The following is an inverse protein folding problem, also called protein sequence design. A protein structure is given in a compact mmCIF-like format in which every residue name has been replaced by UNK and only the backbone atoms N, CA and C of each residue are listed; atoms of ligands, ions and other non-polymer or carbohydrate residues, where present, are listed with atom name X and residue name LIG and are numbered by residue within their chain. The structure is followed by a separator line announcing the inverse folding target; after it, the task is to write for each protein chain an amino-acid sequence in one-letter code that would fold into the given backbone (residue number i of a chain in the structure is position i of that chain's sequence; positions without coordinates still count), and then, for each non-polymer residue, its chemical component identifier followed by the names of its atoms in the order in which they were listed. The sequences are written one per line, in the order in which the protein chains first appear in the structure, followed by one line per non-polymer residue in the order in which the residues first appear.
data_IF_887379555050
#
_entry.id   IF_887379555050
#
_cell.length_a   1.000
_cell.length_b   1.000
_cell.length_c   1.000
_cell.angle_alpha   90.00
_cell.angle_beta   90.00
_cell.angle_gamma   90.00
#
_symmetry.space_group_name_H-M   'P 1'
#
loop_
_entity.id
_entity.type
_entity.pdbx_description
1 polymer ?
#
# COMPACT_ATOMS: atom_id res chain seq x y z
N UNK A 1 -25.38 6.28 -11.55
CA UNK A 1 -25.56 7.48 -13.00
C UNK A 1 -24.62 7.75 -13.58
N UNK A 2 -24.82 7.83 -15.17
CA UNK A 2 -23.15 7.93 -15.54
C UNK A 2 -23.73 9.51 -16.29
N UNK A 3 -22.83 10.07 -16.31
CA UNK A 3 -22.92 11.49 -17.17
C UNK A 3 -23.13 11.54 -19.08
N UNK A 4 -23.64 12.37 -19.28
CA UNK A 4 -23.92 12.40 -21.23
C UNK A 4 -22.40 12.21 -21.72
N UNK A 5 -21.58 11.41 -21.36
CA UNK A 5 -20.09 11.65 -21.53
C UNK A 5 -19.54 10.10 -21.36
N UNK A 6 -20.41 9.28 -20.49
CA UNK A 6 -20.30 7.80 -20.02
C UNK A 6 -18.97 7.91 -18.73
N UNK A 7 -19.23 8.88 -17.78
CA UNK A 7 -18.42 9.04 -16.64
C UNK A 7 -19.36 8.70 -15.51
N UNK A 8 -18.36 7.86 -14.62
CA UNK A 8 -19.40 7.77 -13.22
C UNK A 8 -19.69 9.11 -12.94
N UNK A 9 -20.88 9.48 -12.37
CA UNK A 9 -21.36 10.82 -11.86
C UNK A 9 -20.88 10.82 -10.43
N UNK A 10 -20.09 11.28 -9.66
CA UNK A 10 -19.67 11.64 -8.19
C UNK A 10 -20.45 12.28 -7.64
N UNK A 11 -20.64 11.28 -6.26
CA UNK A 11 -21.73 11.69 -5.08
C UNK A 11 -21.34 12.94 -4.70
N UNK A 12 -21.70 14.27 -4.58
CA UNK A 12 -21.10 15.04 -3.48
C UNK A 12 -21.94 14.99 -1.77
N UNK A 13 -21.11 15.15 -1.24
CA UNK A 13 -20.94 15.37 0.46
C UNK A 13 -20.06 16.29 1.07
N UNK A 14 -20.79 16.21 2.52
CA UNK A 14 -19.27 16.80 3.30
C UNK A 14 -18.23 15.85 4.02
N UNK A 15 -17.54 16.89 4.92
CA UNK A 15 -16.29 16.15 5.46
C UNK A 15 -16.34 14.86 5.49
N UNK A 16 -15.36 14.05 4.77
CA UNK A 16 -15.46 12.83 4.63
C UNK A 16 -15.25 11.71 5.25
N UNK A 17 -13.92 12.12 6.18
CA UNK A 17 -13.42 11.17 7.64
C UNK A 17 -14.37 10.83 7.96
N UNK A 18 -15.20 11.94 8.96
CA UNK A 18 -16.12 11.39 9.87
C UNK A 18 -17.48 10.40 9.34
N UNK A 19 -17.91 11.25 7.81
CA UNK A 19 -18.89 10.61 7.23
C UNK A 19 -18.84 9.18 7.09
N UNK A 20 -17.30 8.98 6.41
CA UNK A 20 -16.54 7.37 6.31
C UNK A 20 -16.77 6.55 7.33
N UNK A 21 -16.50 7.25 8.13
CA UNK A 21 -16.79 6.53 9.38
C UNK A 21 -17.53 6.23 9.79
N UNK A 22 -18.84 7.14 9.56
CA UNK A 22 -20.04 6.56 10.09
C UNK A 22 -20.88 5.90 9.47
N UNK A 23 -20.12 5.61 7.94
CA UNK A 23 -20.72 5.08 7.14
C UNK A 23 -20.27 3.72 7.24
N UNK A 24 -19.38 3.77 7.33
CA UNK A 24 -18.49 2.20 7.20
C UNK A 24 -17.78 1.45 8.72
N UNK A 25 -18.03 2.25 9.95
CA UNK A 25 -17.90 1.40 11.13
C UNK A 25 -17.02 2.32 11.94
N UNK A 26 -15.92 1.08 12.08
CA UNK A 26 -15.05 1.45 13.37
C UNK A 26 -14.01 2.01 12.64
N UNK A 27 -13.60 2.87 13.24
CA UNK A 27 -11.98 3.98 12.37
C UNK A 27 -10.72 3.48 13.04
N UNK A 28 -10.20 2.43 12.50
CA UNK A 28 -8.84 2.41 12.94
C UNK A 28 -7.53 3.39 12.13
N UNK A 29 -7.33 4.08 13.00
CA UNK A 29 -6.18 5.26 12.64
C UNK A 29 -5.14 4.52 13.24
N UNK A 30 -4.04 3.94 12.55
CA UNK A 30 -2.66 3.57 12.70
C UNK A 30 -1.66 4.80 12.96
N UNK A 31 -1.46 5.05 14.00
CA UNK A 31 -0.84 5.86 14.18
C UNK A 31 0.84 5.80 13.51
N UNK A 32 0.83 7.23 12.49
CA UNK A 32 2.27 6.75 12.43
C UNK A 32 3.35 7.26 13.39
N UNK A 33 4.69 6.90 13.43
CA UNK A 33 5.99 6.97 14.40
C UNK A 33 5.56 8.51 14.80
N UNK A 34 5.37 9.15 14.28
CA UNK A 34 4.88 10.73 14.82
C UNK A 34 4.16 10.91 15.97
N UNK A 35 3.27 10.64 16.53
CA UNK A 35 1.90 10.57 17.34
C UNK A 35 2.47 10.04 18.52
N UNK A 36 3.31 9.14 18.79
CA UNK A 36 3.79 8.70 20.20
C UNK A 36 4.66 9.37 20.58
N UNK A 37 3.74 10.87 20.99
CA UNK A 37 4.68 11.92 22.00
C UNK A 37 3.86 11.64 23.45
N UNK A 38 3.97 10.75 24.09
CA UNK A 38 3.06 10.37 25.19
C UNK A 38 3.06 8.72 25.86
N UNK A 39 4.33 8.94 26.78
CA UNK A 39 4.45 6.99 27.63
C UNK A 39 4.63 6.30 26.21
N UNK A 40 5.62 5.73 26.12
CA UNK A 40 6.33 4.45 25.67
C UNK A 40 6.71 3.84 26.84
N UNK A 41 6.27 2.85 27.01
CA UNK A 41 7.56 1.33 27.70
C UNK A 41 8.38 1.28 26.60
N UNK A 42 9.45 1.47 27.23
CA UNK A 42 10.77 0.79 26.41
C UNK A 42 10.64 -0.30 26.15
N UNK A 43 10.71 -0.86 24.64
CA UNK A 43 11.51 -2.11 23.71
C UNK A 43 10.29 -2.62 22.39
N UNK A 44 9.61 -1.93 22.20
CA UNK A 44 8.48 -1.82 21.54
C UNK A 44 8.88 -1.30 19.65
N UNK A 45 9.69 -1.98 19.68
CA UNK A 45 9.98 -2.34 17.44
C UNK A 45 8.81 -1.32 16.70
N UNK A 46 8.54 -0.65 16.22
CA UNK A 46 7.26 -0.21 15.50
C UNK A 46 6.67 -1.12 14.74
N UNK A 47 7.76 -2.30 13.95
CA UNK A 47 7.09 -4.16 13.63
C UNK A 47 6.16 -4.38 14.22
N UNK A 48 5.31 -4.95 13.90
CA UNK A 48 3.94 -5.89 14.38
C UNK A 48 2.92 -6.18 13.81
N UNK A 49 2.60 -7.45 13.96
CA UNK A 49 1.03 -7.72 13.12
C UNK A 49 -0.31 -7.88 14.55
N UNK A 50 -0.64 -6.97 13.49
CA UNK A 50 -2.11 -6.87 13.84
C UNK A 50 -2.99 -7.42 13.82
N UNK A 51 -3.92 -8.63 14.37
CA UNK A 51 -5.25 -8.72 13.91
C UNK A 51 -6.36 -8.28 14.04
N UNK A 52 -7.42 -8.26 13.40
CA UNK A 52 -8.65 -7.43 12.97
C UNK A 52 -9.84 -8.46 13.33
N UNK A 53 -10.90 -8.65 13.94
CA UNK A 53 -12.12 -9.65 13.49
C UNK A 53 -12.75 -8.33 12.78
N UNK A 54 -14.23 -9.70 12.94
CA UNK A 54 -15.53 -9.38 11.94
C UNK A 54 -16.10 -7.80 12.80
N UNK A 55 -15.94 -7.35 14.02
CA UNK A 55 -16.98 -6.00 14.65
C UNK A 55 -15.51 -5.16 14.43
N UNK A 56 -14.30 -5.19 14.04
CA UNK A 56 -13.35 -4.33 14.01
C UNK A 56 -12.29 -4.30 15.36
N UNK A 57 -12.63 -5.07 16.00
CA UNK A 57 -11.46 -5.57 17.07
C UNK A 57 -9.93 -5.56 16.26
N UNK A 58 -9.12 -4.82 17.25
CA UNK A 58 -7.65 -4.95 16.93
C UNK A 58 -6.94 -5.38 18.26
N UNK A 59 -6.04 -6.52 17.58
CA UNK A 59 -5.16 -7.03 18.15
C UNK A 59 -3.60 -7.81 17.96
N UNK A 60 -2.70 -7.19 18.70
CA UNK A 60 -1.21 -7.65 18.51
C UNK A 60 -1.21 -8.70 18.61
N UNK A 61 -0.93 -10.04 17.51
CA UNK A 61 -0.73 -10.62 17.73
C UNK A 61 1.45 -11.89 17.46
N UNK A 62 2.28 -10.98 16.94
CA UNK A 62 3.19 -11.01 17.12
C UNK A 62 3.74 -10.64 18.14
N UNK A 63 4.90 -11.59 19.01
CA UNK A 63 5.69 -11.08 20.01
C UNK A 63 7.13 -11.35 19.48
N UNK A 64 8.08 -10.15 19.07
CA UNK A 64 9.65 -10.26 18.93
C UNK A 64 10.43 -10.12 19.74
N UNK A 65 11.41 -10.85 20.53
CA UNK A 65 12.52 -11.00 21.23
C UNK A 65 14.04 -10.91 20.71
N UNK A 66 14.53 -10.14 20.87
CA UNK A 66 15.72 -9.89 19.63
C UNK A 66 15.62 -10.01 18.22
N UNK A 67 15.93 -10.77 17.94
CA UNK A 67 15.90 -11.77 16.66
C UNK A 67 14.74 -12.81 16.28
N UNK A 68 14.45 -13.00 17.59
CA UNK A 68 13.43 -14.36 17.07
C UNK A 68 12.01 -13.81 17.59
N UNK A 69 10.68 -14.22 16.37
CA UNK A 69 9.79 -13.52 16.49
C UNK A 69 8.17 -14.80 16.60
N UNK A 70 7.56 -14.75 17.07
CA UNK A 70 6.61 -15.40 16.99
C UNK A 70 5.09 -15.08 16.41
N UNK A 71 4.12 -15.59 16.48
CA UNK A 71 2.84 -15.44 16.28
C UNK A 71 2.03 -16.31 17.20
N UNK A 72 1.20 -15.64 17.62
CA UNK A 72 0.15 -16.30 18.80
C UNK A 72 -0.96 -16.91 17.57
N UNK A 73 -0.54 -17.87 17.84
CA UNK A 73 -1.62 -18.89 17.51
C UNK A 73 -3.07 -19.38 17.77
N UNK A 74 -3.90 -18.16 18.50
CA UNK A 74 -4.79 -18.40 18.96
C UNK A 74 -5.67 -17.19 18.09
N UNK A 75 -5.88 -17.33 16.64
CA UNK A 75 -6.96 -17.24 16.03
C UNK A 75 -8.34 -17.61 16.45
N UNK A 76 -9.01 -16.58 17.10
CA UNK A 76 -10.30 -16.41 16.89
C UNK A 76 -11.16 -16.52 15.39
N UNK A 77 -12.20 -17.90 15.91
CA UNK A 77 -12.86 -18.44 14.15
C UNK A 77 -13.44 -16.90 13.03
N UNK A 78 -13.35 -15.69 13.92
CA UNK A 78 -14.01 -14.31 13.40
C UNK A 78 -12.70 -13.52 12.97
N UNK A 79 -11.52 -13.76 12.81
CA UNK A 79 -10.61 -13.10 12.58
C UNK A 79 -10.67 -12.91 10.80
N UNK A 80 -10.64 -11.46 10.39
CA UNK A 80 -10.79 -11.01 8.95
C UNK A 80 -9.49 -10.57 8.37
N UNK A 81 -8.66 -10.02 8.67
CA UNK A 81 -7.50 -9.46 8.18
C UNK A 81 -5.99 -9.44 9.10
N UNK A 82 -5.21 -9.48 8.48
CA UNK A 82 -3.93 -9.38 9.19
C UNK A 82 -3.37 -8.16 8.92
N UNK A 83 -2.70 -7.05 9.68
CA UNK A 83 -2.44 -5.93 8.88
C UNK A 83 -0.24 -5.88 9.76
N UNK A 84 0.08 -6.29 8.99
CA UNK A 84 1.73 -6.61 9.17
C UNK A 84 2.44 -5.40 9.06
N UNK A 85 2.40 -4.56 10.29
CA UNK A 85 3.48 -3.43 10.29
C UNK A 85 4.72 -3.29 10.19
N UNK A 86 5.71 -2.84 9.43
CA UNK A 86 6.93 -2.79 9.08
C UNK A 86 7.53 -1.65 8.93
N UNK A 87 8.76 -0.83 10.07
CA UNK A 87 9.05 -0.13 10.12
C UNK A 87 10.13 0.03 10.21
N UNK A 88 10.31 0.42 8.00
CA UNK A 88 11.47 0.46 7.55
C UNK A 88 12.93 1.63 7.32
N UNK A 89 12.30 2.65 8.38
CA UNK A 89 13.15 3.52 8.74
C UNK A 89 14.81 3.15 9.37
N UNK A 90 14.65 2.40 10.15
CA UNK A 90 15.61 1.75 10.48
C UNK A 90 17.12 0.99 9.51
N UNK A 91 16.38 1.16 8.26
CA UNK A 91 16.97 0.24 7.04
C UNK A 91 17.47 1.29 6.21
N UNK A 92 16.93 2.51 6.31
CA UNK A 92 17.60 3.63 5.25
C UNK A 92 18.69 4.49 6.28
N UNK A 93 18.75 3.88 7.67
CA UNK A 93 19.65 5.18 8.23
C UNK A 93 20.90 3.45 8.73
N UNK A 94 22.10 3.91 8.94
CA UNK A 94 22.92 3.09 9.76
C UNK A 94 22.40 2.69 10.65
N UNK A 95 22.59 1.42 11.47
CA UNK A 95 22.54 0.78 12.56
C UNK A 95 23.20 1.91 14.01
N UNK A 96 22.34 2.00 14.91
CA UNK A 96 22.74 3.05 15.91
C UNK A 96 22.74 2.18 16.84
N UNK A 97 24.27 1.26 17.61
CA UNK A 97 24.52 0.63 18.84
C UNK A 97 24.16 -0.93 18.24
N UNK A 98 24.13 -2.35 19.41
CA UNK A 98 23.98 -3.45 19.37
C UNK A 98 22.51 -4.33 18.92
N UNK A 99 21.59 -3.15 19.13
CA UNK A 99 20.25 -3.71 18.40
C UNK A 99 20.26 -3.78 16.47
N UNK A 100 19.89 -5.11 16.05
CA UNK A 100 19.96 -4.94 14.61
C UNK A 100 18.68 -4.88 14.08
N UNK A 101 17.47 -3.90 14.36
CA UNK A 101 16.29 -4.08 13.34
C UNK A 101 15.80 -4.38 12.40
N UNK A 102 16.76 -4.74 11.62
CA UNK A 102 16.68 -5.52 10.15
C UNK A 102 16.57 -7.12 10.75
N UNK A 103 17.55 -7.56 11.69
CA UNK A 103 16.78 -8.58 12.06
C UNK A 103 15.61 -9.30 12.89
N UNK A 104 15.47 -8.26 13.53
CA UNK A 104 13.92 -8.07 14.25
C UNK A 104 12.85 -8.46 12.78
N UNK A 105 12.94 -7.47 11.90
CA UNK A 105 12.14 -7.64 10.61
C UNK A 105 11.96 -8.68 10.15
N UNK A 106 13.14 -9.35 10.03
CA UNK A 106 13.55 -10.68 9.02
C UNK A 106 12.98 -12.15 10.00
N UNK A 107 13.35 -11.93 11.19
CA UNK A 107 12.35 -12.90 12.22
C UNK A 107 10.77 -12.73 12.33
N UNK A 108 10.40 -11.54 12.08
CA UNK A 108 9.04 -11.65 11.76
C UNK A 108 7.97 -11.92 10.48
N UNK A 109 9.39 -11.92 9.55
CA UNK A 109 8.58 -12.46 8.06
C UNK A 109 8.87 -13.84 8.04
N UNK A 110 10.28 -14.41 8.64
CA UNK A 110 10.14 -15.70 9.15
C UNK A 110 9.15 -16.22 9.57
N UNK A 111 8.47 -15.54 10.99
CA UNK A 111 7.31 -16.38 11.53
C UNK A 111 6.28 -16.59 10.90
N UNK A 112 5.75 -14.95 9.92
CA UNK A 112 4.80 -15.13 8.90
C UNK A 112 4.90 -16.30 7.91
N UNK A 113 6.35 -16.35 7.60
CA UNK A 113 6.15 -17.46 6.18
C UNK A 113 6.26 -18.95 6.61
N UNK A 114 6.43 -19.18 8.11
CA UNK A 114 6.42 -20.41 8.45
C UNK A 114 4.46 -20.50 8.58
N UNK A 115 4.26 -19.45 9.20
CA UNK A 115 2.75 -19.78 10.01
C UNK A 115 1.79 -19.75 8.47
N UNK A 116 1.33 -21.07 8.40
CA UNK A 116 0.14 -21.27 7.74
C UNK A 116 -1.11 -20.43 7.97
N UNK A 117 -1.40 -19.21 7.22
CA UNK A 117 -2.66 -18.32 7.98
C UNK A 117 -3.46 -18.53 6.35
N UNK A 118 -5.19 -18.64 6.73
CA UNK A 118 -5.75 -18.60 5.81
C UNK A 118 -7.01 -16.99 5.45
N UNK A 119 -5.93 -16.03 6.92
CA UNK A 119 -6.42 -15.11 6.82
C UNK A 119 -5.75 -14.16 5.63
N UNK A 120 -6.29 -13.08 5.17
CA UNK A 120 -5.86 -12.55 4.17
C UNK A 120 -4.61 -11.20 4.71
N UNK A 121 -3.00 -11.27 4.54
CA UNK A 121 -2.26 -10.24 4.93
C UNK A 121 -1.82 -9.33 4.22
N UNK A 122 -2.59 -8.02 5.10
CA UNK A 122 -2.01 -6.56 4.28
C UNK A 122 -0.22 -6.13 5.14
N UNK A 123 0.43 -5.76 4.19
CA UNK A 123 1.63 -4.55 4.18
C UNK A 123 1.07 -3.03 4.68
N UNK A 124 1.79 -2.90 5.92
CA UNK A 124 1.55 -1.55 5.72
C UNK A 124 2.74 -1.25 5.95
N UNK A 125 3.52 -0.18 5.43
CA UNK A 125 4.62 0.47 5.22
C UNK A 125 4.79 1.91 4.82
N UNK A 126 5.91 2.36 5.12
CA UNK A 126 6.15 3.76 4.87
C UNK A 126 6.20 4.17 3.68
N UNK A 127 6.78 3.70 2.54
CA UNK A 127 6.82 3.82 1.39
C UNK A 127 6.30 2.63 0.33
N UNK A 128 5.74 2.64 -0.64
CA UNK A 128 4.98 1.63 -1.33
C UNK A 128 6.05 0.68 -1.62
N UNK A 129 6.09 -0.62 -2.21
CA UNK A 129 6.81 -1.61 -3.33
C UNK A 129 7.06 -1.02 -4.26
N UNK A 130 6.04 -0.08 -4.98
CA UNK A 130 6.46 0.39 -6.65
C UNK A 130 5.87 1.76 -6.27
N UNK A 131 6.47 3.04 -6.03
CA UNK A 131 6.32 4.34 -6.43
C UNK A 131 5.80 4.54 -7.65
N UNK A 132 4.25 5.14 -7.70
CA UNK A 132 3.81 5.65 -9.01
C UNK A 132 4.24 7.35 -9.22
N UNK A 133 4.85 7.70 -8.51
CA UNK A 133 5.13 9.29 -8.16
C UNK A 133 6.60 9.94 -7.89
N UNK A 134 6.68 10.79 -7.25
CA UNK A 134 8.02 11.14 -6.89
C UNK A 134 9.11 9.87 -6.36
N UNK A 135 9.27 9.62 -5.53
CA UNK A 135 9.67 7.72 -5.02
C UNK A 135 10.35 7.19 -6.33
N UNK A 136 9.35 6.41 -7.30
CA UNK A 136 9.17 5.31 -8.11
C UNK A 136 10.72 5.99 -9.48
N UNK A 137 10.57 4.77 -10.03
CA UNK A 137 11.61 4.70 -11.10
C UNK A 137 11.31 5.79 -12.15
N UNK A 138 11.99 6.67 -12.14
CA UNK A 138 12.29 7.68 -13.56
C UNK A 138 11.69 8.96 -12.97
N UNK A 139 11.50 9.27 -11.84
CA UNK A 139 11.06 10.49 -11.01
C UNK A 139 12.58 10.86 -10.88
N UNK A 140 12.54 12.71 -11.19
CA UNK A 140 13.76 13.36 -10.81
C UNK A 140 14.21 12.32 -9.18
N UNK A 141 14.94 12.32 -9.27
CA UNK A 141 16.28 11.90 -8.00
C UNK A 141 16.63 10.50 -8.44
N UNK A 142 17.12 9.82 -6.98
CA UNK A 142 17.27 8.68 -6.65
C UNK A 142 16.07 7.55 -6.35
N UNK A 143 15.70 6.70 -7.20
CA UNK A 143 14.35 6.12 -6.65
C UNK A 143 14.62 5.43 -5.26
N UNK A 144 13.19 5.46 -4.15
CA UNK A 144 13.37 5.13 -3.17
C UNK A 144 12.62 3.77 -2.67
N UNK A 145 11.46 4.42 -3.96
CA UNK A 145 10.25 2.98 -3.35
C UNK A 145 10.05 2.13 -4.77
N UNK A 146 11.16 1.00 -5.14
CA UNK A 146 11.22 0.43 -6.18
C UNK A 146 11.21 -0.92 -5.09
N UNK A 147 10.76 -2.13 -5.65
CA UNK A 147 10.69 -3.51 -5.51
C UNK A 147 12.03 -4.13 -5.32
N UNK A 148 13.17 -3.30 -6.20
CA UNK A 148 14.94 -3.79 -5.92
C UNK A 148 15.29 -3.45 -4.38
N UNK A 149 14.61 -2.36 -4.17
CA UNK A 149 15.59 -1.31 -2.59
C UNK A 149 14.85 -2.20 -2.01
N UNK A 150 13.71 -2.94 -1.74
CA UNK A 150 13.28 -3.76 -0.69
C UNK A 150 14.22 -4.63 0.17
N UNK A 151 14.40 -4.83 1.45
CA UNK A 151 15.17 -5.77 2.04
C UNK A 151 14.82 -7.05 1.38
N UNK A 152 16.00 -7.81 0.75
CA UNK A 152 15.73 -9.35 0.33
C UNK A 152 14.70 -10.19 0.81
N UNK A 153 14.62 -10.10 2.10
CA UNK A 153 13.35 -10.99 2.89
C UNK A 153 12.16 -10.78 2.73
N UNK A 154 11.90 -9.24 2.36
CA UNK A 154 10.67 -8.57 2.74
C UNK A 154 10.23 -8.93 0.85
N UNK A 155 11.37 -8.61 -0.37
CA UNK A 155 11.18 -9.27 -1.70
C UNK A 155 10.83 -11.18 -1.78
N UNK A 156 11.29 -11.34 -0.95
CA UNK A 156 11.47 -13.05 -0.90
C UNK A 156 9.39 -13.20 -0.19
N UNK A 157 9.14 -12.27 1.19
CA UNK A 157 7.91 -12.56 1.40
C UNK A 157 6.39 -12.52 0.47
N UNK A 158 6.91 -10.84 -0.41
CA UNK A 158 6.22 -10.66 -1.65
C UNK A 158 6.16 -11.98 -2.72
N UNK A 159 7.35 -12.13 -2.79
CA UNK A 159 7.72 -12.92 -4.42
C UNK A 159 6.37 -14.24 -3.84
N UNK A 160 6.66 -14.46 -2.45
CA UNK A 160 6.18 -15.82 -2.47
C UNK A 160 4.57 -15.91 -1.95
N UNK A 161 4.19 -14.46 -1.99
CA UNK A 161 2.64 -14.46 -1.81
C UNK A 161 2.00 -14.53 -0.46
N UNK A 162 2.99 -13.82 0.87
CA UNK A 162 2.94 -13.89 1.91
C UNK A 162 1.89 -12.72 2.29
N UNK A 163 1.99 -11.35 1.17
CA UNK A 163 0.93 -10.48 1.32
C UNK A 163 -0.11 -10.71 0.28
N UNK A 164 -1.53 -10.33 0.55
CA UNK A 164 -2.33 -9.91 -0.93
C UNK A 164 -2.41 -8.39 -1.40
N UNK A 165 -2.01 -7.51 -0.13
CA UNK A 165 -2.00 -5.90 -0.41
C UNK A 165 -1.21 -5.30 0.35
N UNK A 166 -1.18 -3.87 -0.26
CA UNK A 166 0.32 -3.14 0.43
C UNK A 166 -0.43 -2.03 1.07
N UNK A 167 0.13 -1.09 2.12
CA UNK A 167 -1.12 0.16 2.35
C UNK A 167 0.18 1.06 2.68
N UNK A 168 0.33 2.44 1.99
CA UNK A 168 1.75 2.81 2.10
C UNK A 168 1.46 4.72 2.17
N UNK A 169 2.08 5.59 3.11
CA UNK A 169 1.82 7.15 2.83
C UNK A 169 3.14 7.71 2.57
N UNK A 170 4.44 7.60 2.23
CA UNK A 170 5.57 8.34 1.84
C UNK A 170 5.43 9.00 0.62
N UNK A 171 4.14 8.47 -0.60
CA UNK A 171 4.27 9.27 -1.86
C UNK A 171 3.55 10.39 -1.46
N UNK A 172 3.68 11.60 -2.17
CA UNK A 172 3.18 13.38 -2.08
C UNK A 172 1.64 12.92 -2.33
N UNK A 173 0.92 11.77 -2.22
CA UNK A 173 -0.65 11.94 -3.30
C UNK A 173 -1.18 10.85 -2.93
N UNK A 174 -2.08 10.73 -3.75
CA UNK A 174 -3.18 9.42 -3.26
C UNK A 174 -3.60 8.68 -4.70
N UNK A 175 -3.00 7.35 -4.60
CA UNK A 175 -2.93 6.30 -5.81
C UNK A 175 -3.53 4.88 -5.55
N UNK A 176 -3.61 4.27 -6.31
CA UNK A 176 -4.00 2.72 -6.06
C UNK A 176 -3.75 1.74 -7.32
N UNK A 177 -3.13 0.75 -7.47
CA UNK A 177 -3.70 -0.12 -8.21
C UNK A 177 -4.19 -1.65 -7.50
N UNK A 178 -4.84 -2.83 -8.19
CA UNK A 178 -5.40 -3.44 -8.22
C UNK A 178 -4.31 -5.00 -8.08
N UNK A 179 -2.91 -4.50 -8.63
CA UNK A 179 -1.68 -5.86 -8.86
C UNK A 179 -0.58 -4.68 -9.19
N UNK A 180 0.58 -4.51 -8.51
CA UNK A 180 1.64 -4.15 -8.30
C UNK A 180 2.54 -5.37 -8.97
N UNK A 181 1.87 -6.01 -9.01
CA UNK A 181 3.03 -7.27 -9.96
C UNK A 181 3.79 -7.14 -11.42
N UNK A 182 2.72 -6.37 -12.25
CA UNK A 182 2.56 -6.23 -13.49
C UNK A 182 3.84 -5.09 -13.43
N UNK A 183 4.03 -3.74 -12.20
CA UNK A 183 5.17 -3.25 -12.17
C UNK A 183 6.45 -3.86 -12.24
N UNK A 184 6.85 -4.52 -10.78
CA UNK A 184 7.95 -5.47 -10.55
C UNK A 184 8.43 -6.48 -12.08
N UNK A 185 7.03 -6.97 -12.62
CA UNK A 185 7.94 -7.89 -13.76
C UNK A 185 8.41 -6.82 -14.55
N UNK A 186 8.11 -5.15 -14.90
CA UNK A 186 8.70 -4.95 -15.58
C UNK A 186 10.34 -4.09 -15.63
N UNK A 187 9.88 -3.83 -14.15
CA UNK A 187 11.21 -2.90 -13.57
C UNK A 187 12.11 -3.74 -12.60
N UNK A 188 11.99 -4.74 -12.35
CA UNK A 188 12.93 -5.92 -11.70
C UNK A 188 13.04 -7.54 -12.26
N UNK A 189 12.25 -7.60 -13.44
CA UNK A 189 12.11 -9.11 -13.83
C UNK A 189 11.55 -10.03 -12.78
N UNK A 190 10.58 -9.79 -11.81
CA UNK A 190 10.29 -10.44 -10.93
C UNK A 190 8.97 -10.63 -10.71
N UNK A 191 8.43 -12.74 -11.07
CA UNK A 191 6.94 -12.57 -10.90
C UNK A 191 6.42 -13.23 -9.69
N UNK A 192 5.71 -12.60 -9.32
CA UNK A 192 4.82 -12.54 -7.82
C UNK A 192 3.77 -13.38 -8.39
N UNK A 193 3.92 -14.98 -6.75
CA UNK A 193 3.24 -16.12 -7.10
C UNK A 193 1.59 -15.62 -7.00
N UNK A 194 1.73 -14.44 -6.74
CA UNK A 194 -0.26 -13.91 -6.20
C UNK A 194 -0.15 -12.49 -6.24
N UNK A 195 -1.54 -11.73 -7.19
CA UNK A 195 -1.51 -10.91 -7.21
C UNK A 195 -1.40 -9.46 -5.57
N UNK A 196 -0.44 -8.50 -5.59
CA UNK A 196 -0.89 -8.08 -4.55
C UNK A 196 -1.26 -6.29 -5.39
N UNK A 197 -2.21 -5.94 -4.36
CA UNK A 197 -2.62 -4.64 -4.67
C UNK A 197 -1.90 -3.72 -3.53
N UNK A 198 -2.55 -2.46 -4.13
CA UNK A 198 -1.24 -1.77 -3.48
C UNK A 198 -2.13 -0.54 -3.82
N UNK A 199 -2.43 0.58 -2.32
CA UNK A 199 -2.34 1.67 -2.24
C UNK A 199 -1.97 2.71 -1.40
N UNK A 200 -1.76 4.01 -2.01
CA UNK A 200 -0.66 4.82 -0.97
C UNK A 200 -1.85 6.47 -1.03
N UNK A 201 -1.95 6.88 -0.10
CA UNK A 201 -2.52 7.56 0.91
C UNK A 201 -1.82 8.58 1.76
N UNK A 202 -1.10 9.04 0.92
CA UNK A 202 0.21 10.01 1.47
C UNK A 202 -0.19 11.26 1.64
N UNK A 203 -1.58 12.23 1.28
CA UNK A 203 -1.71 13.37 1.21
C UNK A 203 -3.20 14.10 1.61
N UNK A 204 -3.42 13.22 3.52
CA UNK A 204 -4.64 13.42 3.93
C UNK A 204 -4.52 14.63 4.70
N UNK A 205 -3.98 14.90 5.14
CA UNK A 205 -3.47 16.78 5.90
C UNK A 205 -2.86 17.72 4.92
N UNK A 206 -1.59 17.24 4.41
CA UNK A 206 -0.76 18.25 3.54
C UNK A 206 -0.98 19.66 2.95
N UNK A 207 -0.17 20.37 2.71
CA UNK A 207 -0.81 22.11 1.27
C UNK A 207 -0.86 20.98 -0.03
N UNK A 208 -2.39 21.13 -0.69
CA UNK A 208 -2.09 21.59 -2.36
C UNK A 208 -0.60 22.17 -2.22
N UNK A 209 0.27 21.72 -3.06
CA UNK A 209 1.48 21.76 -3.26
C UNK A 209 0.97 23.61 -4.16
N UNK A 210 1.21 24.55 -2.99
CA UNK A 210 0.87 25.97 -3.57
C UNK A 210 2.08 26.08 -5.04
N UNK A 211 1.93 26.59 -5.90
CA UNK A 211 2.97 27.32 -7.33
C UNK A 211 4.30 27.07 -6.96
N UNK A 212 4.79 26.65 -5.97
CA UNK A 212 6.20 26.95 -5.96
C UNK A 212 6.99 25.51 -6.48
N UNK A 213 6.35 24.96 -6.58
CA UNK A 213 7.06 23.61 -6.87
C UNK A 213 6.74 22.63 -8.51
N UNK A 214 6.29 23.38 -9.79
CA UNK A 214 5.83 23.64 -10.80
C UNK A 214 6.19 22.07 -11.57
N UNK A 215 7.78 21.53 -11.10
CA UNK A 215 8.15 20.62 -11.62
C UNK A 215 7.38 19.34 -10.59
N UNK A 216 6.56 19.23 -9.28
CA UNK A 216 6.17 18.05 -8.77
C UNK A 216 4.59 17.99 -9.90
N UNK A 217 4.09 18.77 -10.29
CA UNK A 217 2.83 18.53 -11.39
C UNK A 217 3.24 18.65 -12.94
N UNK A 218 4.45 17.79 -13.23
CA UNK A 218 5.06 17.85 -14.31
C UNK A 218 5.15 16.44 -14.67
N UNK A 219 5.09 15.88 -15.51
CA UNK A 219 5.43 14.21 -15.98
C UNK A 219 6.75 13.83 -15.58
N UNK A 220 7.34 14.50 -15.20
CA UNK A 220 9.06 14.24 -15.11
C UNK A 220 8.17 13.83 -13.75
N UNK A 221 8.07 14.30 -12.55
CA UNK A 221 7.82 13.95 -11.03
C UNK A 221 7.00 12.36 -10.91
N UNK A 222 6.54 12.36 -11.85
CA UNK A 222 5.66 10.56 -11.62
C UNK A 222 7.12 9.67 -12.55
N UNK A 223 6.60 8.23 -11.75
CA UNK A 223 7.27 6.82 -12.15
C UNK A 223 6.93 6.89 -13.94
N UNK A 224 8.26 6.18 -14.55
CA UNK A 224 7.81 5.92 -15.52
C UNK A 224 7.80 3.93 -15.56
N UNK A 225 7.62 3.25 -14.60
CA UNK A 225 8.07 2.24 -13.98
C UNK A 225 6.65 1.79 -13.99
N UNK A 226 5.89 2.44 -12.74
CA UNK A 226 4.70 2.21 -12.57
C UNK A 226 3.64 3.24 -13.08
N UNK A 227 2.42 2.96 -13.64
CA UNK A 227 1.41 3.79 -13.94
C UNK A 227 0.30 3.37 -12.76
N UNK A 228 -0.12 3.80 -11.52
CA UNK A 228 -1.63 3.11 -10.80
C UNK A 228 -3.00 3.38 -11.76
N UNK A 229 -3.60 2.35 -11.79
CA UNK A 229 -5.13 2.60 -12.29
C UNK A 229 -5.80 4.14 -11.60
N UNK A 230 -5.77 4.51 -10.33
CA UNK A 230 -5.88 5.98 -10.15
C UNK A 230 -4.74 6.61 -9.41
N UNK A 231 -4.66 7.69 -9.96
CA UNK A 231 -3.48 8.44 -9.58
C UNK A 231 -3.85 10.05 -9.28
N UNK A 232 -3.45 10.16 -8.28
CA UNK A 232 -4.01 12.07 -7.95
C UNK A 232 -2.56 12.68 -6.95
N UNK A 233 -2.24 14.02 -7.37
CA UNK A 233 -1.54 15.02 -6.17
C UNK A 233 -2.24 15.86 -5.61
N UNK A 234 -3.98 15.49 -5.67
CA UNK A 234 -4.62 16.50 -4.90
C UNK A 234 -4.64 15.42 -3.57
N UNK A 235 -5.27 16.43 -2.35
CA UNK A 235 -5.35 15.95 -1.09
C UNK A 235 -6.48 15.01 -0.94
N UNK A 236 -6.23 14.07 0.03
CA UNK A 236 -7.09 12.87 -0.24
C UNK A 236 -6.58 11.79 0.93
N UNK A 237 -7.77 10.46 1.01
CA UNK A 237 -7.74 9.31 1.65
C UNK A 237 -7.95 8.28 0.95
N UNK A 238 -7.98 6.79 1.36
CA UNK A 238 -8.49 5.80 0.96
C UNK A 238 -8.92 5.17 1.81
N UNK A 239 -9.81 4.56 1.92
CA UNK A 239 -11.22 3.62 2.92
C UNK A 239 -10.76 1.95 2.54
N UNK A 240 -10.47 1.23 2.86
CA UNK A 240 -10.44 0.12 2.93
C UNK A 240 -11.51 -0.44 3.62
N UNK A 241 -12.28 -1.44 2.57
CA UNK A 241 -13.20 -2.15 3.36
C UNK A 241 -13.40 -3.50 3.25
N UNK A 242 -12.85 -4.18 4.32
CA UNK A 242 -13.16 -5.82 3.67
C UNK A 242 -14.65 -6.29 3.87
N UNK A 243 -15.22 -7.00 3.20
CA UNK A 243 -16.30 -7.89 3.54
C UNK A 243 -15.98 -9.18 4.12
N UNK A 244 -17.32 -9.93 3.90
CA UNK A 244 -17.60 -10.96 4.79
C UNK A 244 -17.57 -12.35 3.29
N UNK A 245 -17.18 -11.96 2.27
CA UNK A 245 -17.25 -12.87 1.65
C UNK A 245 -16.13 -12.98 0.56
N UNK A 246 -14.73 -12.87 0.87
CA UNK A 246 -13.51 -12.67 0.39
C UNK A 246 -13.12 -11.57 -0.57
N UNK A 247 -14.15 -10.52 -0.42
CA UNK A 247 -14.14 -9.07 -1.12
C UNK A 247 -13.69 -7.95 0.05
N UNK A 248 -12.64 -7.22 -1.10
CA UNK A 248 -12.11 -6.10 -0.20
C UNK A 248 -12.35 -4.61 -1.57
N UNK A 249 -13.08 -3.93 -1.15
CA UNK A 249 -13.73 -2.58 -1.69
C UNK A 249 -12.40 -1.61 -1.19
N UNK A 250 -11.77 -0.58 -2.41
CA UNK A 250 -10.82 0.72 -1.97
C UNK A 250 -12.19 1.93 -2.50
N UNK A 251 -11.95 2.18 -1.68
CA UNK A 251 -12.78 3.82 -1.78
C UNK A 251 -11.82 5.03 -1.46
N UNK A 252 -11.01 5.76 -2.80
CA UNK A 252 -10.63 6.77 -2.69
C UNK A 252 -11.09 7.93 -2.58
N UNK A 253 -10.89 8.94 -1.22
CA UNK A 253 -11.59 9.87 -1.60
C UNK A 253 -10.34 11.01 -2.08
N UNK A 254 -10.74 12.30 -2.78
CA UNK A 254 -9.84 13.44 -3.37
C UNK A 254 -10.82 14.81 -3.04
N UNK A 255 -10.09 15.66 -2.82
CA UNK A 255 -10.46 17.06 -2.88
C UNK A 255 -10.24 17.48 -3.78
N UNK A 256 -11.01 18.33 -4.40
CA UNK A 256 -10.31 18.63 -6.10
C UNK A 256 -11.80 20.07 -6.50
N UNK A 257 -10.75 21.39 -5.74
CA UNK A 257 -11.35 22.59 -5.75
C UNK A 257 -12.84 22.36 -4.71
N UNK A 258 -12.65 22.38 -4.01
CA UNK A 258 -13.38 22.51 -2.82
C UNK A 258 -14.72 21.12 -2.69
N UNK A 259 -14.51 20.65 -3.43
CA UNK A 259 -15.45 18.90 -4.04
C UNK A 259 -14.51 18.13 -3.67
N UNK A 260 -15.36 17.06 -3.18
CA UNK A 260 -14.70 15.72 -2.57
C UNK A 260 -15.22 15.03 -3.77
N UNK A 261 -14.58 13.95 -4.44
CA UNK A 261 -14.53 12.86 -5.34
C UNK A 261 -14.25 11.96 -4.88
N UNK A 262 -14.87 10.82 -5.28
CA UNK A 262 -15.03 8.94 -4.46
C UNK A 262 -14.45 8.52 -5.93
N UNK A 263 -13.92 7.42 -5.68
CA UNK A 263 -13.57 6.50 -6.97
C UNK A 263 -13.42 5.47 -6.27
N UNK A 264 -13.94 3.57 -6.95
CA UNK A 264 -14.06 2.44 -6.19
C UNK A 264 -13.09 1.45 -7.06
N UNK A 265 -12.17 0.64 -6.37
CA UNK A 265 -11.74 -0.21 -7.21
C UNK A 265 -11.69 -1.42 -5.83
N UNK A 266 -12.13 -2.62 -7.02
CA UNK A 266 -12.34 -3.98 -6.49
C UNK A 266 -10.45 -4.49 -5.85
N UNK A 267 -10.65 -5.05 -5.62
CA UNK A 267 -9.12 -5.42 -4.51
C UNK A 267 -9.16 -6.82 -4.03
N UNK A 268 -8.50 -7.97 -5.26
CA UNK A 268 -8.54 -9.20 -4.50
C UNK A 268 -8.19 -9.50 -2.89
N UNK A 269 -8.89 -10.35 -2.10
CA UNK A 269 -7.94 -10.92 -0.80
C UNK A 269 -7.85 -12.60 -1.17
N UNK A 270 -8.30 -13.06 -2.22
CA UNK A 270 -7.64 -14.57 -2.48
C UNK A 270 -6.47 -14.44 -2.95
N UNK A 271 -5.40 -15.76 -1.93
CA UNK A 271 -3.82 -15.78 -2.50
C UNK A 271 -4.15 -16.66 -3.69
N UNK A 272 -4.50 -17.52 -4.17
CA UNK A 272 -4.83 -17.88 -4.88
C UNK A 272 -4.05 -17.86 -6.25
N UNK A 273 -2.72 -18.19 -6.29
CA UNK A 273 -2.07 -18.41 -7.41
C UNK A 273 -2.56 -18.65 -8.68
N UNK A 274 -1.91 -17.52 -9.62
CA UNK A 274 -2.67 -17.81 -11.45
C UNK A 274 -2.26 -19.13 -11.84
N UNK A 275 -3.38 -20.05 -12.18
CA UNK A 275 -3.16 -21.07 -13.17
C UNK A 275 -1.78 -20.97 -13.97
N UNK A 276 -0.99 -21.27 -14.28
CA UNK A 276 0.13 -21.43 -15.36
C UNK A 276 0.69 -20.41 -15.13
N UNK A 277 2.04 -20.50 -16.76
CA UNK A 277 2.81 -19.51 -16.43
C UNK A 277 2.28 -18.54 -17.38
N UNK A 278 2.82 -17.48 -16.68
CA UNK A 278 2.35 -16.04 -16.79
C UNK A 278 3.41 -15.47 -18.03
N UNK A 279 2.87 -15.13 -19.33
CA UNK A 279 3.14 -14.36 -20.13
C UNK A 279 4.18 -13.50 -19.67
N UNK A 280 5.47 -13.46 -20.15
CA UNK A 280 6.37 -11.99 -19.60
C UNK A 280 5.99 -10.76 -20.65
N UNK A 281 5.26 -9.78 -20.42
CA UNK A 281 4.92 -8.58 -21.05
C UNK A 281 6.01 -8.32 -22.43
N UNK A 282 5.25 -7.62 -23.14
CA UNK A 282 6.35 -7.69 -24.28
C UNK A 282 7.31 -6.30 -24.03
N UNK A 283 9.01 -6.54 -23.68
CA UNK A 283 9.79 -5.84 -22.77
C UNK A 283 10.13 -5.01 -24.57
N UNK A 284 9.78 -5.12 -25.96
CA UNK A 284 10.01 -4.61 -26.93
C UNK A 284 9.97 -2.72 -26.46
N UNK A 285 10.61 -2.37 -27.05
CA UNK A 285 10.85 -0.25 -26.67
C UNK A 285 10.00 -0.51 -27.90
N UNK A 286 8.41 0.26 -27.68
CA UNK A 286 7.57 0.29 -28.54
C UNK A 286 7.76 1.47 -29.65
N UNK A 287 9.03 1.19 -30.44
CA UNK A 287 9.07 1.73 -31.27
C UNK A 287 8.63 3.12 -32.02
N UNK A 288 6.95 2.60 -32.03
CA UNK A 288 5.71 2.93 -32.80
C UNK A 288 4.14 2.14 -31.99
N UNK A 289 4.05 2.52 -31.11
CA UNK A 289 3.16 2.53 -30.60
C UNK A 289 2.30 4.02 -30.57
N UNK A 290 0.99 3.73 -31.46
CA UNK A 290 0.19 4.92 -31.08
C UNK A 290 0.28 5.59 -30.21
N UNK A 291 0.19 6.66 -30.33
CA UNK A 291 -0.16 7.94 -29.54
C UNK A 291 -1.09 7.73 -28.79
N UNK A 292 -1.17 7.49 -27.43
CA UNK A 292 -2.53 7.77 -26.81
C UNK A 292 -2.87 9.34 -26.74
N UNK A 293 -4.17 9.61 -27.39
CA UNK A 293 -4.41 11.33 -27.80
C UNK A 293 -4.84 11.65 -25.92
N UNK A 294 -4.64 12.34 -26.09
CA UNK A 294 -4.36 13.10 -24.33
C UNK A 294 -5.50 13.26 -23.49
N UNK A 295 -6.58 12.67 -24.47
CA UNK A 295 -8.08 12.95 -23.69
C UNK A 295 -8.56 11.43 -23.60
N UNK A 296 -7.93 10.24 -24.09
CA UNK A 296 -8.35 9.22 -23.82
C UNK A 296 -6.96 8.01 -23.11
N UNK A 297 -6.30 8.37 -22.65
CA UNK A 297 -5.38 8.56 -21.39
C UNK A 297 -6.07 8.21 -20.47
N UNK A 298 -6.35 6.82 -19.34
CA UNK A 298 -7.40 6.62 -18.36
C UNK A 298 -6.64 7.71 -17.17
#
# INVERSE_FOLDING_TARGET
RVDARGRPRAAQGAAPVTDAAREHGSVISIAGVAERQGQAPASSSGSAVLRIDRDGHVRTVSRCEARSCSLNSDGATDDVLELVVLELAAWRTAPIGDDDPLARIEGLLDALSAASSTIPRVLVLELPVEGGLEHGLGALGSPTATFHNLPSRLQQAVQDGVFVGVIAGGEAGVHATHNVGRAIQRTDKTWLRSPVWQVVSGRASGPVAGHGAWWRHTALARGVGFRPELATLARGFAVLTVGIRDDATLDVYVLRRRTWWRARVQLPLSVTPPSGPRDAPNMAPCMRCDEVPPGERP
#
